data_IF_629591379926
#
_entry.id   IF_629591379926
#
_cell.length_a   1.000
_cell.length_b   1.000
_cell.length_c   1.000
_cell.angle_alpha   90.00
_cell.angle_beta   90.00
_cell.angle_gamma   90.00
#
_symmetry.space_group_name_H-M   'P 1'
#
loop_
_entity.id
_entity.type
_entity.pdbx_description
1 polymer ?
#
# COMPACT_ATOMS: atom_id res chain seq x y z
N UNK A 1 -2.07 -21.87 -8.06
CA UNK A 1 -2.32 -20.29 -9.26
C UNK A 1 -2.98 -20.65 -9.82
N UNK A 2 -4.68 -21.18 -9.51
CA UNK A 2 -5.70 -21.88 -10.84
C UNK A 2 -6.67 -21.11 -11.02
N UNK A 3 -7.55 -20.59 -11.47
CA UNK A 3 -8.70 -19.53 -12.16
C UNK A 3 -8.79 -18.47 -11.86
N UNK A 4 -8.36 -16.98 -12.75
CA UNK A 4 -8.72 -16.02 -13.01
C UNK A 4 -9.47 -15.90 -13.57
N UNK A 5 -10.61 -15.48 -13.31
CA UNK A 5 -11.38 -14.65 -13.82
C UNK A 5 -10.68 -13.29 -14.95
N UNK A 6 -10.33 -12.74 -16.25
CA UNK A 6 -9.94 -11.70 -16.73
C UNK A 6 -10.88 -10.80 -15.97
N UNK A 7 -10.54 -9.30 -14.86
CA UNK A 7 -11.47 -8.69 -14.71
C UNK A 7 -12.59 -7.65 -15.81
N UNK A 8 -13.43 -7.62 -15.88
CA UNK A 8 -14.38 -7.45 -16.82
C UNK A 8 -13.72 -5.76 -17.02
N UNK A 9 -14.34 -4.66 -18.16
CA UNK A 9 -14.50 -3.74 -18.05
C UNK A 9 -15.32 -2.86 -16.59
N UNK A 10 -16.28 -3.07 -16.58
CA UNK A 10 -16.95 -2.97 -15.26
C UNK A 10 -16.41 -2.87 -14.16
N UNK A 11 -15.55 -3.90 -13.89
CA UNK A 11 -14.85 -3.75 -12.56
C UNK A 11 -13.88 -3.19 -12.55
N UNK A 12 -13.03 -3.13 -13.88
CA UNK A 12 -11.59 -2.08 -13.73
C UNK A 12 -11.98 -0.71 -13.87
N UNK A 13 -13.65 -0.17 -14.40
CA UNK A 13 -14.35 1.54 -14.52
C UNK A 13 -14.32 1.36 -12.51
N UNK A 14 -14.86 0.55 -11.77
CA UNK A 14 -15.38 0.27 -10.69
C UNK A 14 -14.33 0.82 -9.70
N UNK A 15 -13.02 -0.09 -9.85
CA UNK A 15 -11.78 -0.10 -9.44
C UNK A 15 -10.72 1.48 -9.11
N UNK A 16 -11.34 2.19 -10.88
CA UNK A 16 -10.72 3.49 -10.88
C UNK A 16 -11.99 4.54 -10.18
N UNK A 17 -12.72 4.51 -10.11
CA UNK A 17 -13.73 5.04 -9.75
C UNK A 17 -13.60 5.23 -8.00
N UNK A 18 -13.33 4.13 -7.50
CA UNK A 18 -13.00 4.17 -6.00
C UNK A 18 -11.77 5.01 -6.04
N UNK A 19 -10.67 4.67 -6.38
CA UNK A 19 -9.72 4.46 -5.97
C UNK A 19 -9.49 5.86 -6.15
N UNK A 20 -9.83 6.90 -7.09
CA UNK A 20 -9.57 8.14 -7.88
C UNK A 20 -10.97 9.16 -6.89
N UNK A 21 -11.99 9.03 -6.64
CA UNK A 21 -13.23 9.48 -5.94
C UNK A 21 -13.13 9.31 -4.48
N UNK A 22 -12.42 8.30 -4.05
CA UNK A 22 -12.99 8.04 -2.46
C UNK A 22 -11.80 7.81 -1.41
N UNK A 23 -10.91 6.72 -2.43
CA UNK A 23 -9.27 6.54 -1.14
C UNK A 23 -8.47 7.78 -1.61
N UNK A 24 -8.07 7.65 -3.25
CA UNK A 24 -7.53 9.50 -3.05
C UNK A 24 -7.52 10.35 -2.17
N UNK A 25 -8.92 11.13 -2.51
CA UNK A 25 -9.11 12.08 -1.94
C UNK A 25 -9.14 11.94 -0.20
N UNK A 26 -9.56 10.62 0.25
CA UNK A 26 -9.26 10.21 1.69
C UNK A 26 -8.05 10.44 2.09
N UNK A 27 -7.51 9.63 1.47
CA UNK A 27 -5.64 9.58 1.85
C UNK A 27 -5.05 10.76 1.97
N UNK A 28 -5.61 11.82 0.84
CA UNK A 28 -4.96 13.18 0.76
C UNK A 28 -5.32 14.00 2.24
N UNK A 29 -6.69 13.88 2.46
CA UNK A 29 -7.38 14.66 3.10
C UNK A 29 -6.86 14.08 4.96
N UNK A 30 -6.45 12.82 4.92
CA UNK A 30 -5.15 12.24 6.33
C UNK A 30 -4.15 12.93 6.15
N UNK A 31 -3.20 12.60 5.14
CA UNK A 31 -2.33 13.44 4.92
C UNK A 31 -2.13 15.09 5.53
N UNK A 32 -2.41 16.00 4.64
CA UNK A 32 -2.73 17.73 4.61
C UNK A 32 -2.91 17.80 6.24
N UNK A 33 -4.14 16.83 6.87
CA UNK A 33 -4.02 16.97 8.47
C UNK A 33 -3.16 16.65 9.60
N UNK A 34 -2.84 15.35 9.14
CA UNK A 34 -1.47 14.78 10.24
C UNK A 34 -0.35 15.77 9.93
N UNK A 35 0.13 16.26 8.63
CA UNK A 35 1.05 17.15 8.34
C UNK A 35 1.23 18.74 9.29
N UNK A 36 -0.55 19.04 9.04
CA UNK A 36 -0.36 20.27 10.03
C UNK A 36 -0.22 20.20 11.47
N UNK A 37 -0.99 18.48 12.06
CA UNK A 37 -0.60 18.70 13.60
C UNK A 37 0.90 19.17 14.01
N UNK A 38 1.87 18.65 13.66
CA UNK A 38 3.19 19.15 14.20
C UNK A 38 3.15 20.29 13.96
N UNK A 39 3.36 21.13 12.58
CA UNK A 39 3.24 22.53 12.31
C UNK A 39 2.92 23.14 13.20
N UNK A 40 1.58 22.97 14.23
CA UNK A 40 0.83 23.52 14.88
C UNK A 40 1.18 23.35 16.51
N UNK A 41 1.90 22.37 16.99
CA UNK A 41 1.85 21.80 18.02
C UNK A 41 2.98 21.25 18.41
N UNK A 42 4.44 20.84 17.24
CA UNK A 42 5.67 20.72 17.16
C UNK A 42 6.33 21.81 17.48
N UNK A 43 6.83 22.25 18.15
CA UNK A 43 7.89 23.44 17.60
C UNK A 43 7.53 24.41 17.00
N UNK A 44 6.10 25.31 16.90
CA UNK A 44 5.38 25.68 15.52
C UNK A 44 6.09 27.42 15.67
N UNK A 45 7.49 27.65 16.16
CA UNK A 45 8.14 28.72 16.24
C UNK A 45 9.74 28.27 15.20
N UNK A 46 9.69 27.15 15.22
CA UNK A 46 11.52 26.68 14.99
C UNK A 46 11.14 25.83 14.01
N UNK A 47 10.82 25.59 12.88
CA UNK A 47 10.78 24.53 11.66
C UNK A 47 11.62 23.52 11.36
N UNK A 48 12.88 24.13 11.23
CA UNK A 48 14.01 23.03 11.00
C UNK A 48 14.16 22.31 12.34
N UNK A 49 14.11 22.15 13.29
CA UNK A 49 13.82 21.63 14.72
C UNK A 49 12.85 20.76 15.11
N UNK A 50 11.72 21.15 14.42
CA UNK A 50 10.63 20.71 14.28
C UNK A 50 10.49 19.39 13.34
N UNK A 51 11.34 19.62 12.16
CA UNK A 51 11.60 18.12 11.50
C UNK A 51 12.52 17.60 11.76
N UNK A 52 13.30 17.89 12.29
CA UNK A 52 14.89 17.17 12.38
C UNK A 52 13.60 16.02 13.46
N UNK A 53 12.68 16.49 14.87
CA UNK A 53 12.05 15.73 15.48
C UNK A 53 10.85 14.95 15.30
N UNK A 54 10.53 15.75 13.84
CA UNK A 54 9.96 14.59 13.02
C UNK A 54 9.97 13.60 12.33
N UNK A 55 11.34 13.42 11.86
CA UNK A 55 12.25 12.97 11.34
C UNK A 55 12.80 11.44 12.01
N UNK A 56 12.87 12.10 13.59
CA UNK A 56 13.65 11.24 14.16
C UNK A 56 12.24 10.31 14.76
N UNK A 57 11.40 10.54 15.05
CA UNK A 57 10.02 9.77 15.17
C UNK A 57 9.51 9.18 13.93
N UNK A 58 9.74 9.36 12.67
CA UNK A 58 9.71 8.74 11.28
C UNK A 58 10.47 7.96 11.10
N UNK A 59 11.84 7.88 11.10
CA UNK A 59 12.41 6.85 10.78
C UNK A 59 12.98 6.08 11.70
N UNK A 60 12.35 6.28 12.94
CA UNK A 60 12.35 5.14 13.88
C UNK A 60 11.58 4.45 13.75
N UNK A 61 9.80 5.08 13.82
CA UNK A 61 8.63 3.52 13.42
C UNK A 61 9.22 3.10 12.18
N UNK A 62 9.67 3.28 11.35
CA UNK A 62 9.82 2.66 10.03
C UNK A 62 11.20 1.64 10.21
N UNK A 63 11.82 1.83 10.91
CA UNK A 63 12.90 1.00 11.07
C UNK A 63 12.51 -0.06 12.12
N UNK A 64 11.64 0.16 13.28
CA UNK A 64 10.88 -0.57 13.40
C UNK A 64 10.45 -1.77 13.06
N UNK A 65 9.41 -1.00 11.92
CA UNK A 65 8.66 -1.65 11.05
C UNK A 65 9.16 -2.88 10.44
N UNK A 66 10.39 -2.53 10.19
CA UNK A 66 11.10 -2.85 8.92
C UNK A 66 11.73 -4.68 10.10
N UNK A 67 12.50 -4.27 11.07
CA UNK A 67 12.68 -5.18 12.19
C UNK A 67 11.74 -6.33 13.13
N UNK A 68 10.24 -5.54 13.09
CA UNK A 68 9.82 -6.49 13.57
C UNK A 68 8.45 -6.69 12.56
N UNK A 69 9.02 -6.65 11.41
CA UNK A 69 7.54 -6.97 10.36
C UNK A 69 7.51 -8.99 10.57
N UNK A 70 8.35 -9.57 11.05
CA UNK A 70 7.50 -11.13 10.56
C UNK A 70 7.42 -11.33 11.93
N UNK A 71 8.26 -10.88 13.46
CA UNK A 71 7.46 -11.23 14.34
C UNK A 71 6.11 -10.68 14.58
N UNK A 72 5.39 -9.63 14.02
CA UNK A 72 4.51 -9.08 14.02
C UNK A 72 3.60 -10.10 13.00
N UNK A 73 3.79 -10.41 11.31
CA UNK A 73 2.80 -11.27 10.93
C UNK A 73 2.94 -12.44 12.11
N UNK A 74 3.89 -13.24 12.21
CA UNK A 74 3.54 -14.71 13.16
C UNK A 74 3.08 -14.52 14.23
N UNK A 75 2.52 -13.17 14.51
CA UNK A 75 1.91 -13.15 16.34
C UNK A 75 0.77 -13.20 15.58
N UNK A 76 0.34 -12.13 14.67
CA UNK A 76 -0.94 -12.00 14.42
C UNK A 76 -1.83 -12.82 13.52
N UNK A 77 -1.36 -13.44 13.20
CA UNK A 77 -2.17 -15.02 12.33
C UNK A 77 -2.07 -15.68 13.28
N UNK A 78 -1.72 -16.11 14.33
CA UNK A 78 -2.52 -16.84 15.53
C UNK A 78 -3.32 -16.49 16.51
N UNK A 79 -3.74 -14.91 16.38
CA UNK A 79 -5.05 -14.54 16.98
C UNK A 79 -6.34 -14.58 16.31
N UNK A 80 -7.66 -14.29 17.11
CA UNK A 80 -8.62 -14.19 16.14
C UNK A 80 -9.00 -12.95 15.19
N UNK A 81 -9.80 -13.21 14.80
CA UNK A 81 -9.98 -12.39 13.55
C UNK A 81 -10.67 -10.61 14.16
N UNK A 82 -10.98 -10.64 15.04
CA UNK A 82 -11.34 -9.60 15.81
C UNK A 82 -10.10 -8.72 16.23
N UNK A 83 -8.85 -9.09 16.83
CA UNK A 83 -7.56 -9.07 17.65
C UNK A 83 -7.19 -8.86 16.32
N UNK A 84 -7.00 -9.88 15.47
CA UNK A 84 -6.19 -9.20 14.16
C UNK A 84 -6.84 -7.97 13.44
N UNK A 85 -8.21 -7.57 13.07
CA UNK A 85 -8.42 -6.62 13.22
C UNK A 85 -8.02 -5.39 13.83
N UNK A 86 -7.93 -5.28 14.97
CA UNK A 86 -7.63 -4.57 15.82
C UNK A 86 -6.29 -3.98 15.99
N UNK A 87 -5.23 -5.15 15.99
CA UNK A 87 -3.54 -5.16 15.62
C UNK A 87 -3.28 -4.50 13.76
N UNK A 88 -3.96 -4.80 12.99
CA UNK A 88 -4.10 -4.35 11.89
C UNK A 88 -3.96 -2.95 11.65
N UNK A 89 -5.25 -2.49 12.18
CA UNK A 89 -5.62 -1.04 12.01
C UNK A 89 -4.32 -0.21 13.02
N UNK A 90 -4.26 -0.82 14.52
CA UNK A 90 -3.08 0.08 15.28
C UNK A 90 -1.89 0.19 14.54
N UNK A 91 -1.12 -1.16 14.06
CA UNK A 91 -0.02 -1.07 13.27
C UNK A 91 -0.18 -0.33 11.82
N UNK A 92 -1.49 0.17 11.15
CA UNK A 92 -1.28 0.70 10.17
C UNK A 92 -1.50 2.26 10.84
N UNK A 93 -1.59 2.88 11.23
CA UNK A 93 -2.05 3.94 12.38
C UNK A 93 -0.28 4.55 12.56
N UNK A 94 0.03 3.82 13.21
CA UNK A 94 1.30 4.10 14.01
C UNK A 94 1.92 3.90 12.46
N UNK A 95 2.43 3.08 11.57
CA UNK A 95 2.62 3.89 10.37
C UNK A 95 2.33 4.74 9.11
N UNK A 96 0.93 5.13 9.27
CA UNK A 96 0.97 6.33 8.78
C UNK A 96 1.52 7.50 9.87
N UNK A 97 1.30 7.18 11.07
CA UNK A 97 1.93 8.51 11.73
C UNK A 97 3.91 8.60 11.60
N UNK A 98 4.22 7.68 11.30
CA UNK A 98 5.94 7.47 11.00
C UNK A 98 6.07 8.08 9.61
N UNK A 99 5.20 7.62 8.52
CA UNK A 99 5.59 8.37 7.09
C UNK A 99 5.02 9.52 7.13
N UNK A 100 4.03 10.30 7.36
CA UNK A 100 3.77 11.55 7.48
C UNK A 100 5.33 12.49 8.32
N UNK A 101 5.70 12.22 9.06
CA UNK A 101 6.81 12.33 9.85
C UNK A 101 7.83 12.47 9.04
N UNK A 102 8.50 11.33 8.45
CA UNK A 102 9.47 10.75 7.77
C UNK A 102 9.33 11.98 6.32
N UNK A 103 8.09 11.90 5.78
CA UNK A 103 8.56 13.27 4.77
C UNK A 103 8.38 14.33 4.99
N UNK A 104 7.58 15.32 6.62
CA UNK A 104 8.01 16.10 6.13
C UNK A 104 9.14 16.55 6.77
N UNK A 105 9.85 15.70 7.48
CA UNK A 105 11.48 15.99 7.65
C UNK A 105 12.17 16.30 6.67
N UNK A 106 12.13 15.62 5.42
CA UNK A 106 13.09 15.37 4.44
C UNK A 106 12.26 16.94 3.63
N UNK A 107 11.20 17.13 3.21
CA UNK A 107 10.42 17.97 2.94
C UNK A 107 10.93 19.35 3.21
N UNK A 108 10.71 19.50 4.94
CA UNK A 108 10.82 20.86 4.95
C UNK A 108 12.10 21.10 5.25
N UNK A 109 13.39 20.55 5.48
CA UNK A 109 14.44 20.48 5.54
C UNK A 109 15.46 20.80 4.00
N UNK A 110 14.60 20.19 2.88
CA UNK A 110 14.67 20.66 1.56
C UNK A 110 14.65 22.12 1.51
N UNK A 111 13.27 22.30 1.76
CA UNK A 111 12.30 23.83 1.72
C UNK A 111 13.63 25.11 2.73
N UNK A 112 13.90 24.71 3.57
CA UNK A 112 14.92 25.65 4.90
C UNK A 112 16.34 25.61 4.22
N UNK A 113 17.05 24.85 3.53
CA UNK A 113 18.53 25.04 3.22
C UNK A 113 18.68 24.97 2.00
N UNK A 114 17.95 24.21 0.95
CA UNK A 114 18.63 24.35 0.14
C UNK A 114 17.15 25.38 -1.09
N UNK A 115 16.45 25.98 -0.06
CA UNK A 115 15.47 27.43 -0.16
C UNK A 115 14.39 27.01 -1.71
N UNK A 116 13.67 27.58 -2.04
CA UNK A 116 11.94 27.58 -2.35
C UNK A 116 12.06 28.50 -3.57
N UNK A 117 12.14 27.75 -4.73
CA UNK A 117 12.36 28.27 -6.40
C UNK A 117 12.67 27.51 -7.37
N UNK A 118 12.48 28.06 -8.92
CA UNK A 118 12.09 27.12 -9.88
C UNK A 118 13.27 25.91 -10.44
N UNK A 119 14.85 26.77 -10.24
CA UNK A 119 16.46 25.75 -10.25
C UNK A 119 16.45 24.71 -9.54
N UNK A 120 16.31 25.17 -8.26
CA UNK A 120 16.22 23.90 -7.00
C UNK A 120 15.43 23.29 -7.45
N UNK A 121 13.93 23.39 -7.56
CA UNK A 121 13.07 22.46 -7.87
C UNK A 121 13.23 21.41 -8.54
N UNK A 122 13.80 21.60 -9.84
CA UNK A 122 14.03 21.28 -11.34
C UNK A 122 15.26 20.33 -11.20
N UNK A 123 16.55 21.17 -10.44
CA UNK A 123 17.60 20.10 -10.17
C UNK A 123 17.30 19.36 -9.05
N UNK A 124 16.55 19.33 -7.91
CA UNK A 124 16.47 18.28 -6.95
C UNK A 124 14.98 17.06 -7.95
N UNK A 125 14.68 17.37 -8.72
CA UNK A 125 13.65 16.19 -9.24
C UNK A 125 14.43 15.36 -9.91
N UNK A 126 15.00 16.30 -11.39
CA UNK A 126 16.07 15.09 -12.19
C UNK A 126 17.36 14.33 -11.23
N UNK A 127 17.89 15.38 -10.35
CA UNK A 127 19.32 14.36 -9.52
C UNK A 127 17.95 13.17 -9.06
N UNK A 128 17.28 13.52 -7.88
CA UNK A 128 16.44 12.50 -7.25
C UNK A 128 15.94 11.35 -7.99
N UNK A 129 15.19 11.84 -9.51
CA UNK A 129 14.83 10.86 -9.97
C UNK A 129 16.14 9.77 -11.15
N UNK A 130 17.05 10.41 -11.43
CA UNK A 130 18.10 9.55 -11.88
C UNK A 130 18.72 9.23 -10.99
N UNK A 131 18.90 9.40 -9.59
CA UNK A 131 19.18 8.21 -8.59
C UNK A 131 18.43 6.78 -8.38
N UNK A 132 17.14 7.27 -8.02
CA UNK A 132 16.13 6.27 -8.23
C UNK A 132 16.00 5.22 -10.03
N UNK A 133 16.11 6.10 -10.63
CA UNK A 133 16.42 5.01 -11.74
C UNK A 133 17.62 4.14 -11.96
N UNK A 134 18.82 4.54 -11.26
CA UNK A 134 19.90 3.85 -11.47
C UNK A 134 19.53 2.83 -10.23
N UNK A 135 19.09 2.81 -9.29
CA UNK A 135 18.47 2.34 -7.95
C UNK A 135 17.44 1.15 -8.44
N UNK A 136 16.76 1.72 -9.39
CA UNK A 136 15.71 0.76 -10.04
C UNK A 136 14.24 0.83 -9.11
N UNK A 137 14.32 1.87 -8.44
CA UNK A 137 13.55 2.35 -7.25
C UNK A 137 12.09 3.57 -7.57
N UNK A 138 12.45 3.74 -9.13
CA UNK A 138 11.53 4.57 -9.30
C UNK A 138 9.90 4.82 -9.03
N UNK A 139 9.42 3.30 -9.03
CA UNK A 139 8.28 2.97 -8.60
C UNK A 139 7.71 2.76 -7.21
N UNK A 140 8.60 3.23 -6.76
CA UNK A 140 8.53 3.56 -5.21
C UNK A 140 7.23 4.76 -5.10
N UNK A 141 7.73 5.80 -5.93
CA UNK A 141 7.12 7.18 -5.85
C UNK A 141 5.79 7.19 -6.11
N UNK A 142 5.46 5.86 -6.55
CA UNK A 142 3.98 5.62 -6.88
C UNK A 142 3.05 5.61 -5.64
N UNK A 143 1.64 6.42 -5.68
CA UNK A 143 0.73 6.24 -4.63
C UNK A 143 -0.58 6.65 -5.27
N UNK A 144 -1.02 6.33 -3.77
CA UNK A 144 -2.81 6.41 -4.29
C UNK A 144 -3.33 7.70 -4.48
N UNK A 145 -4.48 7.76 -5.76
CA UNK A 145 -5.09 6.83 -6.71
C UNK A 145 -4.11 5.88 -7.63
N UNK A 146 -2.98 6.12 -7.77
CA UNK A 146 -2.41 5.22 -9.11
C UNK A 146 -2.21 3.84 -8.24
N UNK A 147 -1.82 3.86 -7.10
CA UNK A 147 -1.79 2.67 -6.46
C UNK A 147 -2.51 2.41 -4.83
N UNK A 148 -3.40 1.27 -4.77
CA UNK A 148 -5.05 1.06 -3.73
C UNK A 148 -4.31 -0.28 -3.37
N UNK A 149 -3.59 -0.04 -2.01
CA UNK A 149 -3.63 -1.44 -0.96
C UNK A 149 -4.41 -1.55 -0.15
N UNK A 150 -5.20 -2.99 -0.30
CA UNK A 150 -6.07 -3.51 0.72
C UNK A 150 -5.40 -4.01 2.24
N UNK A 151 -5.87 -3.63 3.31
CA UNK A 151 -5.98 -4.01 4.59
C UNK A 151 -5.41 -5.40 4.48
N UNK A 152 -6.24 -6.40 3.71
CA UNK A 152 -6.39 -7.84 3.25
C UNK A 152 -5.80 -8.06 2.45
N UNK A 153 -4.52 -9.69 2.55
CA UNK A 153 -4.71 -10.52 3.48
C UNK A 153 -3.73 -9.59 4.77
N UNK A 154 -3.96 -10.86 5.85
CA UNK A 154 -3.33 -9.85 7.13
C UNK A 154 -1.42 -10.60 7.08
N UNK A 155 -1.70 -11.57 6.24
CA UNK A 155 -0.37 -12.37 6.16
C UNK A 155 0.94 -11.02 5.73
N UNK A 156 0.26 -10.37 4.47
CA UNK A 156 1.07 -9.45 3.70
C UNK A 156 1.26 -8.16 3.80
N UNK A 157 0.06 -7.82 5.42
CA UNK A 157 0.01 -6.32 5.93
C UNK A 157 1.12 -5.70 6.19
N UNK A 158 1.91 -6.33 7.34
CA UNK A 158 3.06 -6.19 7.53
C UNK A 158 4.47 -5.91 6.83
N UNK A 159 4.31 -6.61 5.56
CA UNK A 159 5.35 -6.77 4.90
C UNK A 159 6.03 -5.76 4.17
N UNK A 160 6.93 -5.05 4.60
CA UNK A 160 7.80 -3.96 4.10
C UNK A 160 9.18 -4.71 3.03
N UNK A 161 9.27 -4.27 1.98
CA UNK A 161 10.17 -5.21 0.76
C UNK A 161 11.21 -3.97 1.13
N UNK A 162 12.60 -4.09 1.30
CA UNK A 162 14.26 -3.77 1.02
C UNK A 162 14.16 -3.77 -0.54
N UNK A 163 15.33 -2.81 -0.92
CA UNK A 163 16.32 -2.31 -1.73
C UNK A 163 17.26 -3.87 -2.36
N UNK A 164 17.45 -4.19 -0.90
CA UNK A 164 18.42 -5.39 -1.15
C UNK A 164 17.14 -6.73 -1.24
N UNK A 165 16.49 -6.71 -0.08
CA UNK A 165 15.78 -7.99 -0.01
C UNK A 165 16.57 -9.16 0.37
N UNK A 166 17.89 -8.76 1.34
CA UNK A 166 18.52 -9.37 1.95
C UNK A 166 17.38 -10.17 3.62
N UNK A 167 17.84 -11.47 3.27
CA UNK A 167 17.30 -12.33 3.95
C UNK A 167 18.37 -13.42 5.38
N UNK A 168 17.97 -13.78 6.29
CA UNK A 168 19.34 -14.60 7.24
C UNK A 168 19.51 -13.59 7.95
N UNK A 169 20.95 -12.80 8.08
CA UNK A 169 21.63 -12.23 8.54
C UNK A 169 21.70 -10.86 8.99
N UNK A 170 21.29 -11.16 10.41
CA UNK A 170 20.37 -9.82 11.11
C UNK A 170 20.84 -8.32 10.80
N UNK A 171 22.48 -8.20 10.74
CA UNK A 171 23.12 -7.11 10.73
C UNK A 171 22.78 -6.89 9.10
N UNK A 172 23.00 -7.32 8.47
CA UNK A 172 22.98 -7.01 6.98
C UNK A 172 21.77 -6.78 6.67
N UNK A 173 20.50 -7.65 6.90
CA UNK A 173 18.89 -7.23 7.05
C UNK A 173 18.92 -5.69 7.84
N UNK A 174 19.09 -5.57 8.62
CA UNK A 174 19.24 -4.24 9.48
C UNK A 174 19.84 -3.06 8.30
N UNK A 175 21.05 -3.46 8.07
CA UNK A 175 21.48 -2.00 7.34
C UNK A 175 20.68 -2.13 5.81
N UNK A 176 20.51 -2.86 5.38
CA UNK A 176 19.02 -2.92 3.93
C UNK A 176 18.17 -2.46 4.46
N UNK A 177 17.80 -2.15 5.83
CA UNK A 177 16.47 -1.73 6.08
C UNK A 177 17.32 -0.11 6.27
N UNK A 178 17.97 0.14 7.06
CA UNK A 178 18.30 1.55 7.06
C UNK A 178 18.58 2.28 5.88
N UNK A 179 19.10 1.52 4.81
CA UNK A 179 19.56 2.14 3.60
C UNK A 179 18.18 2.21 2.83
N UNK A 180 17.36 1.50 2.65
CA UNK A 180 15.98 1.47 2.57
C UNK A 180 15.04 2.94 3.31
N UNK A 181 15.18 2.56 4.30
CA UNK A 181 14.66 3.55 5.17
C UNK A 181 15.03 4.99 5.01
N UNK A 182 15.98 5.11 4.92
CA UNK A 182 16.54 6.34 4.94
C UNK A 182 17.41 7.36 3.48
N UNK A 183 18.15 6.51 2.86
CA UNK A 183 18.22 6.95 1.54
C UNK A 183 17.48 6.59 0.70
N UNK A 184 16.70 5.33 0.50
CA UNK A 184 15.59 5.39 -0.97
C UNK A 184 14.50 6.32 -0.96
N UNK A 185 14.08 6.20 0.49
CA UNK A 185 12.71 6.44 0.91
C UNK A 185 12.92 8.41 0.67
N UNK A 186 13.92 9.11 1.08
CA UNK A 186 14.18 10.59 1.21
C UNK A 186 14.45 10.84 -0.30
N UNK A 187 15.31 10.02 -1.50
CA UNK A 187 15.27 10.04 -2.71
C UNK A 187 13.70 10.34 -3.22
N UNK A 188 13.03 9.23 -2.98
CA UNK A 188 12.25 9.35 -3.02
C UNK A 188 10.54 10.71 -2.86
N UNK A 189 11.13 11.17 -1.47
CA UNK A 189 10.54 11.91 -0.90
C UNK A 189 10.94 13.84 -1.65
N UNK A 190 12.27 13.61 -2.13
CA UNK A 190 12.87 14.61 -2.49
C UNK A 190 12.44 14.70 -4.34
N UNK A 191 12.06 13.66 -5.09
CA UNK A 191 11.39 13.44 -6.39
C UNK A 191 9.64 14.27 -6.43
N UNK A 192 9.00 13.65 -5.17
CA UNK A 192 7.75 14.44 -4.83
C UNK A 192 7.85 15.79 -4.57
N UNK A 193 8.71 16.14 -3.81
CA UNK A 193 8.74 17.72 -3.67
C UNK A 193 9.04 18.50 -4.09
N UNK A 194 10.08 18.49 -5.54
CA UNK A 194 10.40 18.80 -6.72
C UNK A 194 9.46 18.77 -7.70
N UNK A 195 8.85 17.78 -7.76
CA UNK A 195 7.65 17.86 -8.53
C UNK A 195 6.69 19.00 -8.13
N UNK A 196 6.17 18.29 -7.14
CA UNK A 196 4.94 19.91 -6.60
C UNK A 196 5.45 21.33 -6.59
N UNK A 197 7.13 21.67 -6.68
CA UNK A 197 7.27 23.07 -6.57
C UNK A 197 7.56 23.35 -7.57
N UNK A 198 7.52 22.31 -8.99
CA UNK A 198 7.58 23.12 -9.80
C UNK A 198 6.44 23.49 -10.52
N UNK A 199 5.37 22.63 -10.06
CA UNK A 199 3.86 22.66 -10.33
C UNK A 199 3.18 24.14 -9.67
N UNK A 200 4.06 24.01 -8.27
CA UNK A 200 3.58 25.55 -6.98
C UNK A 200 4.11 26.64 -8.23
N UNK A 201 5.15 26.57 -8.70
CA UNK A 201 5.76 27.99 -9.21
C UNK A 201 5.28 28.37 -10.73
N UNK A 202 5.17 27.17 -11.82
CA UNK A 202 4.40 27.36 -12.96
C UNK A 202 3.14 27.28 -13.15
N UNK A 203 1.88 26.57 -12.24
CA UNK A 203 0.59 27.15 -12.67
C UNK A 203 -0.27 28.07 -11.95
N UNK A 204 -0.21 28.83 -12.45
CA UNK A 204 -1.05 29.84 -11.76
C UNK A 204 -0.79 30.45 -10.62
N UNK A 205 0.56 30.47 -10.52
CA UNK A 205 0.96 30.73 -9.24
C UNK A 205 0.73 32.10 -8.40
N UNK A 206 -0.20 32.98 -9.17
CA UNK A 206 -1.19 34.35 -8.07
C UNK A 206 -2.36 33.80 -7.96
N UNK A 207 -2.78 32.54 -8.41
CA UNK A 207 -4.25 32.24 -8.26
C UNK A 207 -3.97 30.46 -7.46
N UNK A 208 -4.25 30.22 -6.34
CA UNK A 208 -3.92 29.34 -5.64
C UNK A 208 -5.23 28.25 -5.75
N UNK A 209 -6.13 28.95 -6.07
CA UNK A 209 -7.74 28.24 -6.15
C UNK A 209 -7.41 27.62 -8.17
N UNK A 210 -7.50 28.34 -8.94
CA UNK A 210 -6.93 28.00 -10.16
C UNK A 210 -5.74 26.83 -9.92
N UNK A 211 -5.11 27.10 -9.65
CA UNK A 211 -3.85 25.98 -9.56
C UNK A 211 -4.06 25.16 -8.66
N UNK A 212 -5.04 24.97 -7.73
CA UNK A 212 -5.56 23.58 -6.95
C UNK A 212 -6.24 23.04 -8.17
N UNK A 213 -7.53 23.63 -8.44
CA UNK A 213 -8.21 22.78 -10.02
C UNK A 213 -7.78 22.60 -11.12
N UNK A 214 -6.66 23.24 -11.58
CA UNK A 214 -6.14 23.28 -12.83
C UNK A 214 -5.00 21.73 -12.43
N UNK A 215 -4.40 21.53 -11.28
CA UNK A 215 -3.83 20.23 -10.68
C UNK A 215 -5.09 19.29 -10.76
N UNK A 216 -5.78 19.45 -10.40
CA UNK A 216 -6.97 18.46 -10.37
C UNK A 216 -7.75 17.55 -11.75
N UNK A 217 -7.55 18.83 -12.74
CA UNK A 217 -7.78 18.77 -14.09
C UNK A 217 -6.71 18.05 -15.05
N UNK A 218 -5.37 18.06 -14.64
CA UNK A 218 -4.48 17.34 -15.35
C UNK A 218 -4.73 16.30 -14.73
N UNK A 219 -4.66 16.11 -13.31
CA UNK A 219 -4.58 14.66 -12.71
C UNK A 219 -5.57 13.63 -12.82
N UNK A 220 -6.80 14.25 -12.91
CA UNK A 220 -8.19 13.32 -13.68
C UNK A 220 -8.02 13.38 -15.27
N UNK A 221 -7.37 14.13 -16.38
CA UNK A 221 -7.48 13.74 -17.74
C UNK A 221 -6.35 13.00 -18.17
N UNK A 222 -5.38 12.87 -17.21
CA UNK A 222 -4.24 12.24 -17.48
C UNK A 222 -4.81 10.49 -17.10
N UNK A 223 -5.04 10.53 -15.81
CA UNK A 223 -5.16 9.16 -15.49
C UNK A 223 -6.80 8.50 -16.23
N UNK A 224 -7.79 9.36 -16.77
CA UNK A 224 -8.39 8.84 -18.04
C UNK A 224 -8.18 8.36 -19.03
N UNK A 225 -7.04 8.97 -19.66
CA UNK A 225 -6.15 8.91 -21.10
C UNK A 225 -5.19 7.47 -20.58
N UNK A 226 -4.33 7.47 -19.28
CA UNK A 226 -3.52 6.00 -18.98
C UNK A 226 -4.56 4.89 -19.04
N UNK A 227 -5.68 5.32 -18.17
CA UNK A 227 -6.64 4.03 -18.05
C UNK A 227 -7.21 3.06 -19.63
N UNK A 228 -7.50 4.02 -20.44
CA UNK A 228 -8.10 3.48 -21.72
C UNK A 228 -6.97 2.99 -22.40
N UNK A 229 -6.03 3.66 -22.28
CA UNK A 229 -4.41 3.16 -23.22
C UNK A 229 -3.94 1.98 -22.81
N UNK A 230 -4.46 1.54 -21.11
CA UNK A 230 -3.52 0.74 -20.11
C UNK A 230 -3.33 -0.66 -21.28
N UNK A 231 -3.95 -1.00 -21.64
CA UNK A 231 -4.52 -2.35 -22.09
C UNK A 231 -3.02 -2.32 -23.52
N UNK A 232 -3.15 -0.77 -24.06
CA UNK A 232 -1.92 -1.38 -25.17
C UNK A 232 -0.55 -0.59 -24.67
N UNK A 233 -0.51 -0.01 -23.93
CA UNK A 233 0.67 0.28 -22.93
C UNK A 233 1.62 -1.08 -22.28
N UNK A 234 0.54 -1.74 -22.16
CA UNK A 234 0.67 -3.63 -21.22
C UNK A 234 1.09 -4.22 -22.59
N UNK A 235 0.89 -3.92 -23.65
CA UNK A 235 1.25 -5.34 -25.03
C UNK A 235 2.28 -4.45 -25.44
N UNK A 236 1.97 -3.40 -25.40
CA UNK A 236 3.99 -2.73 -25.80
C UNK A 236 5.02 -3.10 -24.79
N UNK A 237 4.59 -2.82 -23.51
CA UNK A 237 5.33 -3.83 -22.42
C UNK A 237 5.96 -4.70 -22.72
N UNK A 238 5.11 -6.16 -22.69
CA UNK A 238 5.53 -7.24 -22.97
C UNK A 238 6.34 -6.97 -24.18
N UNK A 239 6.08 -6.73 -25.43
CA UNK A 239 6.65 -6.82 -27.01
C UNK A 239 8.37 -6.28 -26.70
N UNK A 240 8.66 -5.29 -25.32
CA UNK A 240 9.47 -4.79 -25.51
C UNK A 240 10.27 -6.04 -24.66
N UNK A 241 9.83 -6.23 -23.33
CA UNK A 241 10.33 -7.08 -22.78
C UNK A 241 10.91 -8.73 -23.59
N UNK A 242 10.05 -9.12 -24.34
CA UNK A 242 10.57 -10.28 -25.54
C UNK A 242 11.84 -9.62 -26.25
N UNK A 243 12.10 -8.18 -26.53
CA UNK A 243 13.24 -7.64 -27.60
C UNK A 243 14.35 -7.33 -26.67
N UNK A 244 14.83 -6.61 -25.43
CA UNK A 244 15.19 -6.07 -25.02
C UNK A 244 14.74 -5.51 -23.46
N UNK A 245 15.38 -5.96 -22.18
CA UNK A 245 15.09 -5.92 -21.16
C UNK A 245 15.23 -4.67 -20.64
N UNK A 246 16.86 -3.98 -21.01
CA UNK A 246 16.43 -2.60 -20.74
C UNK A 246 15.62 -1.29 -21.38
N UNK A 247 15.32 -1.56 -22.66
CA UNK A 247 14.28 -0.88 -23.43
C UNK A 247 12.87 -1.05 -22.69
N UNK A 248 12.45 -1.85 -22.51
CA UNK A 248 11.04 -2.62 -21.52
C UNK A 248 11.14 -1.57 -20.25
N UNK A 249 12.30 -1.68 -19.56
CA UNK A 249 12.60 -0.94 -18.41
C UNK A 249 12.31 0.09 -18.44
N UNK A 250 13.30 0.87 -19.24
CA UNK A 250 13.06 2.44 -19.46
C UNK A 250 11.81 2.81 -20.03
N UNK A 251 11.23 2.06 -20.83
CA UNK A 251 9.77 2.59 -21.18
C UNK A 251 8.48 2.21 -20.21
N UNK A 252 9.12 1.12 -18.89
CA UNK A 252 7.67 1.05 -17.83
C UNK A 252 8.02 2.20 -16.90
N UNK A 253 9.13 2.66 -16.37
CA UNK A 253 10.22 3.75 -15.72
C UNK A 253 9.30 4.98 -16.57
N UNK A 254 9.71 5.24 -18.17
CA UNK A 254 8.39 6.49 -18.56
C UNK A 254 6.77 6.71 -18.01
N UNK A 255 6.04 5.67 -18.33
CA UNK A 255 5.31 5.32 -17.54
C UNK A 255 4.65 5.40 -16.15
N UNK A 256 5.79 4.56 -15.41
CA UNK A 256 5.90 5.37 -14.15
C UNK A 256 5.97 6.31 -13.25
N UNK A 257 6.90 7.46 -14.00
CA UNK A 257 6.98 8.81 -13.97
C UNK A 257 5.40 9.69 -14.80
N UNK A 258 4.68 9.30 -15.74
CA UNK A 258 3.92 9.50 -15.98
C UNK A 258 2.49 9.56 -14.99
N UNK A 259 2.34 8.00 -14.11
CA UNK A 259 1.51 7.89 -12.90
C UNK A 259 1.79 8.57 -11.94
N UNK A 260 2.77 9.04 -11.78
CA UNK A 260 3.58 9.98 -10.68
C UNK A 260 3.12 11.46 -10.52
N UNK A 261 3.28 12.00 -11.80
CA UNK A 261 2.80 13.17 -12.51
C UNK A 261 1.22 12.93 -12.21
N UNK A 262 0.23 12.66 -12.50
CA UNK A 262 -0.75 11.99 -11.98
C UNK A 262 -1.16 11.87 -10.44
N UNK A 263 -0.67 11.09 -10.12
CA UNK A 263 -0.80 10.89 -8.40
C UNK A 263 -0.26 12.66 -7.73
N UNK A 264 1.09 13.20 -7.86
CA UNK A 264 1.63 14.39 -7.49
C UNK A 264 0.63 15.09 -7.80
N UNK A 265 -0.44 15.66 -8.72
CA UNK A 265 -1.51 16.63 -9.22
C UNK A 265 -2.39 16.08 -8.59
N UNK A 266 -2.75 14.96 -8.23
CA UNK A 266 -4.36 14.33 -7.10
C UNK A 266 -4.10 15.27 -6.27
N UNK A 267 -2.90 14.89 -5.51
CA UNK A 267 -3.04 15.25 -4.18
C UNK A 267 -2.34 16.64 -3.64
N UNK A 268 -1.53 17.48 -4.89
CA UNK A 268 -1.47 19.00 -4.82
C UNK A 268 -3.19 20.00 -4.94
N UNK A 269 -3.72 19.09 -5.84
CA UNK A 269 -4.85 19.65 -5.81
C UNK A 269 -5.92 19.52 -4.99
N UNK A 270 -6.29 18.46 -4.29
CA UNK A 270 -6.66 18.52 -2.63
C UNK A 270 -6.49 19.59 -2.09
N UNK A 271 -4.56 19.15 -2.08
CA UNK A 271 -3.50 19.77 -0.58
C UNK A 271 -4.12 21.50 -0.55
N UNK A 272 -3.74 21.97 -2.26
CA UNK A 272 -4.44 23.31 -2.06
C UNK A 272 -5.62 23.73 -1.76
N UNK A 273 -6.41 22.86 -2.52
CA UNK A 273 -7.94 23.30 -1.82
C UNK A 273 -8.23 23.29 -0.48
N UNK A 274 -7.70 22.02 0.20
CA UNK A 274 -8.11 22.27 1.92
C UNK A 274 -7.45 23.75 2.53
N UNK A 275 -6.07 23.68 1.61
CA UNK A 275 -5.36 25.18 2.51
C UNK A 275 -6.45 26.06 2.34
N UNK A 276 -7.12 26.36 1.05
CA UNK A 276 -7.68 27.76 1.25
C UNK A 276 -9.31 27.56 2.04
N UNK A 277 -9.84 26.38 1.76
CA UNK A 277 -11.41 25.95 2.67
C UNK A 277 -11.46 25.60 3.46
N UNK A 278 -10.42 24.84 4.52
CA UNK A 278 -10.49 24.43 5.70
C UNK A 278 -10.35 24.78 6.60
N UNK A 279 -11.15 25.34 7.75
CA UNK A 279 -10.84 26.22 8.52
C UNK A 279 -10.05 26.02 9.51
N UNK A 280 -8.74 27.13 9.63
CA UNK A 280 -7.65 26.54 10.31
C UNK A 280 -7.35 26.61 12.01
N UNK A 281 -8.54 25.29 12.50
CA UNK A 281 -8.73 25.22 14.00
C UNK A 281 -7.87 23.96 14.54
N UNK A 282 -7.55 24.20 15.19
CA UNK A 282 -6.80 22.75 15.25
C UNK A 282 -7.48 21.58 15.60
N UNK A 283 -8.93 21.72 16.41
CA UNK A 283 -9.73 20.87 16.09
C UNK A 283 -10.51 20.19 14.57
N UNK A 284 -10.56 21.34 13.86
CA UNK A 284 -10.98 20.27 12.53
C UNK A 284 -9.70 19.67 11.91
N UNK A 285 -8.55 19.84 12.09
CA UNK A 285 -7.52 19.06 11.50
C UNK A 285 -7.40 17.43 12.66
N UNK A 286 -7.96 17.97 13.87
CA UNK A 286 -8.12 16.02 14.48
C UNK A 286 -9.40 15.49 13.83
N UNK A 287 -10.42 16.20 13.72
CA UNK A 287 -11.23 15.70 13.10
C UNK A 287 -11.13 14.85 11.52
N UNK A 288 -10.70 15.40 10.41
CA UNK A 288 -10.10 15.52 9.49
C UNK A 288 -9.72 14.33 9.27
N UNK A 289 -8.56 14.51 10.13
CA UNK A 289 -7.31 13.45 10.56
C UNK A 289 -7.55 11.75 10.82
N UNK A 290 -8.81 12.14 12.18
CA UNK A 290 -9.31 10.56 12.17
C UNK A 290 -9.98 9.95 11.55
N UNK A 291 -11.29 10.96 11.10
CA UNK A 291 -12.00 10.62 10.32
C UNK A 291 -11.73 9.84 9.12
N UNK A 292 -11.00 10.47 8.15
CA UNK A 292 -10.70 9.97 7.23
C UNK A 292 -9.49 9.02 7.30
N UNK A 293 -8.91 8.36 8.09
CA UNK A 293 -8.63 6.83 8.76
C UNK A 293 -9.09 5.97 8.86
N UNK A 294 -10.53 6.31 9.73
CA UNK A 294 -11.26 5.78 10.36
C UNK A 294 -12.64 5.39 9.16
N UNK A 295 -12.44 6.09 8.12
CA UNK A 295 -13.15 5.84 6.72
C UNK A 295 -12.66 5.10 6.12
N UNK A 296 -11.36 5.00 5.51
CA UNK A 296 -10.48 4.23 4.85
C UNK A 296 -10.26 2.76 5.71
N UNK A 297 -10.54 2.67 7.07
CA UNK A 297 -9.96 1.37 7.71
C UNK A 297 -11.11 0.83 8.02
N UNK A 298 -12.45 1.54 7.78
CA UNK A 298 -13.52 0.59 7.54
C UNK A 298 -14.26 0.11 6.19
N UNK A 299 -13.37 0.72 5.06
CA UNK A 299 -13.10 0.67 3.55
C UNK A 299 -12.23 -0.58 3.33
N UNK A 300 -11.37 -0.88 4.27
CA UNK A 300 -10.19 -2.01 4.17
C UNK A 300 -9.48 -1.08 3.15
N UNK A 301 -8.64 0.14 3.33
CA UNK A 301 -7.78 0.53 2.56
C UNK A 301 -7.32 1.37 3.00
N UNK A 302 -7.41 1.30 4.40
CA UNK A 302 -6.17 2.44 5.35
C UNK A 302 -4.59 2.09 5.23
N UNK A 303 -4.14 1.06 4.37
CA UNK A 303 -2.64 0.65 3.76
C UNK A 303 -2.52 1.03 2.84
N UNK A 304 -3.60 1.89 2.22
CA UNK A 304 -3.07 3.04 1.09
C UNK A 304 -2.70 4.15 1.67
N UNK A 305 -2.68 4.79 2.99
CA UNK A 305 -2.22 5.88 3.22
C UNK A 305 -0.59 5.80 3.61
N UNK A 306 0.20 4.59 4.31
CA UNK A 306 1.40 4.97 4.42
C UNK A 306 2.14 4.26 2.71
N UNK A 307 3.32 4.79 2.71
CA UNK A 307 4.19 3.91 1.45
C UNK A 307 5.37 3.23 2.40
N UNK A 308 4.42 2.03 1.88
CA UNK A 308 5.08 0.99 2.81
C UNK A 308 6.37 0.31 2.05
N UNK A 309 7.16 0.30 1.96
CA UNK A 309 8.87 -0.32 1.54
C UNK A 309 8.77 -0.31 0.41
N UNK A 310 9.75 -0.57 -0.70
CA UNK A 310 9.80 -0.72 -1.78
C UNK A 310 9.39 -1.56 -3.19
N UNK A 311 9.19 -1.23 -3.86
CA UNK A 311 8.97 -2.07 -5.26
C UNK A 311 10.33 -1.60 -6.30
N UNK A 312 11.13 -2.85 -6.36
CA UNK A 312 11.63 -3.03 -7.53
C UNK A 312 11.64 -2.61 -8.73
N UNK A 313 12.17 -1.62 -9.78
CA UNK A 313 11.50 -2.21 -10.83
C UNK A 313 11.77 -2.79 -11.83
N UNK A 314 11.34 -3.32 -12.82
CA UNK A 314 11.58 -4.81 -13.95
C UNK A 314 11.62 -5.62 -13.08
N UNK A 315 11.04 -6.18 -11.66
CA UNK A 315 10.78 -7.03 -10.81
C UNK A 315 9.42 -7.65 -11.75
N UNK A 316 8.38 -6.94 -11.90
CA UNK A 316 7.66 -7.44 -12.61
C UNK A 316 7.29 -7.71 -13.71
N UNK A 317 7.02 -9.02 -14.39
CA UNK A 317 7.21 -9.31 -15.96
C UNK A 317 5.66 -9.40 -16.49
N UNK A 318 5.78 -9.66 -17.30
CA UNK A 318 4.37 -9.84 -18.41
C UNK A 318 3.49 -8.24 -18.53
N UNK A 319 4.63 -7.20 -18.73
CA UNK A 319 3.99 -6.33 -18.82
C UNK A 319 3.29 -5.73 -17.27
N UNK A 320 3.35 -6.11 -15.95
CA UNK A 320 2.25 -5.95 -14.85
C UNK A 320 3.36 -4.31 -14.24
N UNK A 321 4.28 -4.13 -14.96
CA UNK A 321 5.26 -3.18 -14.34
C UNK A 321 4.62 -1.54 -14.43
N UNK A 322 3.40 -2.11 -15.87
CA UNK A 322 2.69 -0.94 -16.23
C UNK A 322 1.43 -0.20 -16.30
N UNK A 323 0.99 -1.24 -15.38
CA UNK A 323 -0.84 -1.41 -14.96
C UNK A 323 -0.94 -0.82 -13.42
N UNK A 324 -2.28 0.23 -13.80
CA UNK A 324 -3.13 0.78 -12.33
C UNK A 324 -3.10 -0.74 -11.48
N UNK A 325 -1.95 0.21 -10.38
CA UNK A 325 -2.37 -1.24 -9.15
C UNK A 325 -3.55 -1.03 -8.27
N UNK A 326 -4.22 -1.18 -8.68
CA UNK A 326 -6.06 -0.27 -8.45
C UNK A 326 -7.16 -1.27 -8.11
N UNK A 327 -6.74 -2.53 -8.11
CA UNK A 327 -7.74 -3.82 -7.85
C UNK A 327 -8.32 -3.55 -6.67
N UNK A 328 -8.98 -2.35 -5.90
CA UNK A 328 -9.69 -2.73 -4.84
C UNK A 328 -11.14 -3.20 -4.90
N UNK A 329 -12.23 -3.13 -5.90
CA UNK A 329 -13.23 -3.68 -6.37
C UNK A 329 -13.08 -5.07 -6.58
N UNK A 330 -12.35 -5.55 -7.44
CA UNK A 330 -12.00 -6.60 -7.82
C UNK A 330 -11.31 -7.57 -6.52
N UNK A 331 -10.58 -7.11 -5.70
CA UNK A 331 -10.54 -7.67 -4.30
C UNK A 331 -11.74 -8.12 -3.52
N UNK A 332 -12.40 -6.68 -3.11
CA UNK A 332 -13.56 -6.68 -2.55
C UNK A 332 -14.29 -8.12 -3.03
N UNK A 333 -14.90 -8.13 -3.68
CA UNK A 333 -15.56 -9.33 -5.04
C UNK A 333 -15.20 -10.76 -4.65
N UNK A 334 -13.98 -10.92 -4.63
CA UNK A 334 -13.59 -11.80 -4.33
C UNK A 334 -13.49 -12.81 -3.03
N UNK A 335 -13.08 -11.57 -2.06
CA UNK A 335 -13.68 -11.83 -0.60
C UNK A 335 -14.99 -12.27 -0.21
N UNK A 336 -15.86 -11.60 -0.67
CA UNK A 336 -17.30 -12.00 -0.77
C UNK A 336 -17.39 -13.33 -1.49
N UNK A 337 -17.24 -13.54 -2.56
CA UNK A 337 -16.95 -14.94 -3.19
C UNK A 337 -16.68 -15.96 -2.29
N UNK A 338 -15.67 -15.89 -1.76
CA UNK A 338 -14.98 -17.09 -0.68
C UNK A 338 -15.82 -17.30 0.49
N UNK A 339 -16.18 -16.02 1.10
CA UNK A 339 -17.24 -16.19 2.32
C UNK A 339 -18.40 -17.35 1.95
N UNK A 340 -19.38 -17.21 0.90
CA UNK A 340 -20.36 -18.03 -0.03
C UNK A 340 -20.04 -19.15 -0.27
N UNK A 341 -18.59 -19.28 -0.39
CA UNK A 341 -18.12 -20.80 -0.90
C UNK A 341 -18.12 -21.53 0.54
N UNK A 342 -17.83 -21.11 1.56
CA UNK A 342 -17.59 -21.24 3.05
C UNK A 342 -18.42 -21.71 3.90
N UNK A 343 -19.77 -20.53 3.88
CA UNK A 343 -20.86 -20.76 4.40
C UNK A 343 -21.64 -21.99 3.25
N UNK A 344 -21.10 -22.46 1.96
CA UNK A 344 -22.03 -23.45 1.33
C UNK A 344 -21.28 -24.66 1.54
N UNK A 345 -20.18 -24.69 2.49
CA UNK A 345 -19.50 -25.96 3.02
C UNK A 345 -19.01 -26.27 4.19
N UNK A 346 -20.24 -25.81 5.26
CA UNK A 346 -20.24 -26.48 6.52
C UNK A 346 -19.56 -27.92 5.73
N UNK A 347 -18.28 -28.51 5.86
CA UNK A 347 -17.89 -29.75 6.07
C UNK A 347 -18.39 -30.14 7.61
N UNK A 348 -19.88 -30.83 8.00
CA UNK A 348 -19.47 -31.94 8.94
C UNK A 348 -18.25 -32.71 9.01
N UNK A 349 -17.27 -32.53 9.90
CA UNK A 349 -16.08 -33.50 10.23
C UNK A 349 -16.90 -34.78 10.56
N UNK A 350 -16.69 -35.97 9.35
CA UNK A 350 -17.42 -36.84 10.00
C UNK A 350 -16.72 -37.18 10.57
N UNK A 351 -17.65 -37.63 11.92
CA UNK A 351 -17.19 -38.33 13.49
C UNK A 351 -16.70 -39.61 12.96
N UNK A 352 -15.26 -39.92 13.14
CA UNK A 352 -15.42 -41.57 12.92
C UNK A 352 -15.19 -42.14 14.28
N UNK A 353 -16.69 -42.60 14.20
CA UNK A 353 -16.91 -43.22 15.32
C UNK A 353 -16.58 -44.90 15.08
N UNK A 354 -15.17 -44.87 16.11
CA UNK A 354 -14.46 -46.21 16.54
C UNK A 354 -15.88 -46.85 16.89
N UNK A 355 -16.32 -48.24 16.44
CA UNK A 355 -16.90 -49.03 17.28
C UNK A 355 -15.98 -49.74 18.65
N UNK A 356 -17.12 -49.62 20.25
CA UNK A 356 -16.61 -49.68 21.51
C UNK A 356 -16.65 -48.17 21.90
N UNK A 357 -17.52 -47.65 22.64
CA UNK A 357 -17.67 -46.49 23.21
C UNK A 357 -16.64 -46.62 24.55
N UNK A 358 -15.45 -45.93 24.53
CA UNK A 358 -14.99 -44.63 25.20
C UNK A 358 -14.31 -43.82 25.04
N UNK A 359 -14.73 -42.33 25.03
CA UNK A 359 -13.60 -41.67 24.79
C UNK A 359 -12.69 -41.22 26.09
N UNK A 360 -11.34 -40.85 25.61
CA UNK A 360 -10.52 -40.80 26.73
C UNK A 360 -9.00 -39.76 25.94
N UNK A 361 -8.87 -38.82 26.35
CA UNK A 361 -7.99 -37.51 25.76
C UNK A 361 -6.40 -38.14 25.82
N UNK A 362 -5.90 -38.63 25.19
CA UNK A 362 -4.23 -38.82 24.55
C UNK A 362 -3.19 -37.74 25.08
N UNK A 363 -2.79 -37.93 26.27
CA UNK A 363 -1.27 -37.42 26.28
C UNK A 363 -0.44 -36.55 25.40
N UNK A 364 0.28 -35.50 25.39
CA UNK A 364 1.09 -35.12 24.86
C UNK A 364 2.17 -36.07 24.41
N UNK A 365 2.63 -36.31 23.27
CA UNK A 365 4.00 -36.88 22.64
C UNK A 365 5.02 -35.53 22.39
N UNK A 366 6.15 -36.15 23.21
CA UNK A 366 7.45 -35.50 23.52
C UNK A 366 7.76 -35.55 21.70
N UNK A 367 8.57 -34.53 21.65
CA UNK A 367 9.38 -35.00 20.33
C UNK A 367 10.86 -35.16 20.98
N UNK A 368 11.44 -36.77 20.53
CA UNK A 368 12.98 -36.68 20.80
C UNK A 368 13.24 -37.01 19.74
N UNK A 369 14.44 -37.01 19.64
CA UNK A 369 15.37 -36.51 18.20
C UNK A 369 15.90 -37.68 17.89
N UNK A 370 15.32 -38.79 16.54
CA UNK A 370 16.89 -39.38 15.89
C UNK A 370 16.40 -39.56 14.31
N UNK A 371 17.45 -39.31 13.65
CA UNK A 371 17.51 -39.50 12.41
C UNK A 371 17.26 -40.76 11.76
N UNK A 372 16.34 -41.43 10.75
CA UNK A 372 17.31 -41.99 9.44
C UNK A 372 16.36 -42.34 8.23
N UNK A 373 16.03 -41.75 7.31
CA UNK A 373 16.03 -42.60 5.69
C UNK A 373 14.49 -43.57 6.13
N UNK A 374 13.50 -43.26 5.51
CA UNK A 374 12.60 -44.05 4.24
C UNK A 374 11.40 -42.69 3.79
N UNK A 375 11.76 -43.19 2.36
CA UNK A 375 10.65 -42.70 1.52
C UNK A 375 9.40 -43.22 1.72
N UNK A 376 8.34 -42.55 1.86
CA UNK A 376 6.52 -43.47 1.39
C UNK A 376 5.83 -43.38 0.37
N UNK A 377 5.77 -44.50 -0.55
CA UNK A 377 4.76 -44.69 -1.46
C UNK A 377 3.35 -43.93 -1.28
N UNK A 378 3.20 -43.34 -2.24
CA UNK A 378 1.82 -42.56 -2.69
C UNK A 378 0.93 -43.68 -2.92
N UNK A 379 0.13 -43.91 -2.66
CA UNK A 379 -0.95 -44.72 -2.82
C UNK A 379 -2.33 -44.22 -3.26
N UNK A 380 -2.47 -43.88 -4.59
CA UNK A 380 -3.93 -43.02 -4.82
C UNK A 380 -5.36 -43.85 -4.52
N UNK A 381 -5.52 -43.50 -3.67
CA UNK A 381 -7.06 -43.97 -3.55
C UNK A 381 -8.40 -42.68 -4.55
N UNK A 382 -9.22 -43.06 -5.22
CA UNK A 382 -10.10 -42.39 -6.16
C UNK A 382 -11.15 -42.36 -5.24
N UNK A 383 -11.75 -41.44 -5.14
CA UNK A 383 -12.95 -41.14 -4.31
C UNK A 383 -14.06 -40.60 -5.07
N UNK A 384 -15.25 -41.82 -5.66
CA UNK A 384 -16.41 -41.65 -6.32
C UNK A 384 -17.42 -40.80 -5.80
N UNK A 385 -18.34 -40.13 -6.59
CA UNK A 385 -19.18 -39.20 -5.89
C UNK A 385 -20.62 -39.97 -5.88
N UNK A 386 -20.82 -39.60 -4.68
CA UNK A 386 -22.54 -40.19 -4.09
C UNK A 386 -23.10 -38.52 -3.27
N UNK A 387 -23.95 -38.50 -4.39
CA UNK A 387 -24.95 -37.48 -3.44
C UNK A 387 -26.52 -37.98 -3.11
N UNK A 388 -26.62 -37.20 -1.46
CA UNK A 388 -27.94 -37.59 -1.83
C UNK A 388 -28.80 -36.29 -1.40
N UNK A 389 -30.29 -36.73 -1.52
CA UNK A 389 -31.20 -35.36 -1.27
C UNK A 389 -32.17 -34.63 -0.02
N UNK A 390 -31.85 -33.85 0.17
CA UNK A 390 -33.32 -33.44 0.79
C UNK A 390 -32.89 -33.44 2.12
N UNK A 391 -33.05 -32.41 3.15
CA UNK A 391 -33.64 -32.15 4.15
C UNK A 391 -33.69 -30.73 4.51
N UNK A 392 -34.34 -30.47 4.87
CA UNK A 392 -35.11 -28.84 5.07
C UNK A 392 -35.04 -28.22 6.62
N UNK A 393 -35.23 -26.80 6.54
CA UNK A 393 -35.32 -26.03 7.53
C UNK A 393 -34.62 -25.29 8.75
N UNK A 394 -34.65 -24.33 9.00
CA UNK A 394 -34.45 -23.56 10.25
C UNK A 394 -32.64 -22.86 10.48
N UNK A 395 -32.90 -21.24 9.45
CA UNK A 395 -32.06 -20.74 10.24
C UNK A 395 -32.25 -20.41 11.85
N UNK A 396 -31.22 -20.06 12.70
CA UNK A 396 -31.05 -18.00 12.41
C UNK A 396 -29.66 -17.69 12.35
N UNK A 397 -29.87 -16.61 11.74
CA UNK A 397 -28.58 -15.18 11.55
C UNK A 397 -27.79 -15.38 12.71
N UNK A 398 -26.71 -15.05 12.69
CA UNK A 398 -25.43 -14.30 13.21
C UNK A 398 -24.37 -13.47 12.50
N UNK A 399 -24.38 -12.17 12.41
CA UNK A 399 -22.77 -11.70 12.28
C UNK A 399 -22.14 -11.95 11.36
N UNK A 400 -21.83 -10.91 10.32
CA UNK A 400 -21.14 -10.26 9.25
C UNK A 400 -20.17 -9.23 10.03
N UNK A 401 -18.71 -9.10 10.29
CA UNK A 401 -18.05 -7.92 10.09
C UNK A 401 -18.33 -7.62 9.30
N UNK A 402 -18.16 -5.90 9.10
CA UNK A 402 -18.30 -5.27 7.79
C UNK A 402 -17.09 -5.14 6.82
#
# INVERSE_FOLDING_TARGET
MTDYSVPTLLDRLLNFTLAYLWVGPLVTVYWYNSWSLPENYLFPSHPVTSSWISGAIGYTIFFLGYLLQDLMSAFTVRQNKLVQCVILEVYTYVMCWGNVNQWRCVWVLLDEYTGVFLLNAALTTVFASLLLLLLRAHRTIASTPSTVRMDIPVKDHFKMNTLFDISGDYWFKAADAIFTAIFVDSVGIAVWRGVWEVMDLALTPDDKTMSGVWSLVISYSLAILLFLTQNLVKKISIHLETRHWLVALAFEDCVTLLHSTVTVCHWRGFWTLMSIYLPFKPLSHWVCHIGSFTLLAIGMAATSIPVLGLMRDGRLQKGEGVVFDNFYFTHMKKVAGHDQISHGNICEYPKTCRNNGTCSPLPPIMFEHSNMNVAPRVTMVTCENRYPKDLSSKEPKMLSCF
#
